data_IF_072331789623
#
_entry.id   IF_072331789623
#
_cell.length_a   1.000
_cell.length_b   1.000
_cell.length_c   1.000
_cell.angle_alpha   90.00
_cell.angle_beta   90.00
_cell.angle_gamma   90.00
#
_symmetry.space_group_name_H-M   'P 1'
#
loop_
_entity.id
_entity.type
_entity.pdbx_description
1 polymer ?
#
# COMPACT_ATOMS: atom_id res chain seq x y z
N UNK A 1 -31.99 -9.63 -25.31
CA UNK A 1 -31.43 -11.20 -25.07
C UNK A 1 -29.77 -10.96 -25.05
N UNK A 2 -29.02 -11.18 -24.12
CA UNK A 2 -27.41 -10.69 -24.67
C UNK A 2 -27.21 -11.74 -26.05
N UNK A 3 -26.44 -11.17 -26.61
CA UNK A 3 -25.77 -12.11 -27.94
C UNK A 3 -24.05 -12.44 -27.17
N UNK A 4 -24.84 -13.63 -27.49
CA UNK A 4 -23.13 -14.40 -27.08
C UNK A 4 -22.06 -14.42 -28.01
N UNK A 5 -20.97 -14.50 -27.43
CA UNK A 5 -19.65 -14.38 -28.14
C UNK A 5 -19.76 -14.85 -29.60
N UNK A 6 -19.75 -16.26 -29.32
CA UNK A 6 -20.22 -17.04 -30.51
C UNK A 6 -21.06 -16.70 -31.40
N UNK A 7 -22.58 -16.19 -31.34
CA UNK A 7 -23.67 -15.40 -31.67
C UNK A 7 -22.71 -14.27 -32.40
N UNK A 8 -21.77 -13.18 -32.13
CA UNK A 8 -21.40 -11.96 -32.60
C UNK A 8 -20.42 -12.44 -34.18
N UNK A 9 -19.49 -13.66 -33.58
CA UNK A 9 -18.73 -14.08 -34.78
C UNK A 9 -19.54 -14.51 -36.06
N UNK A 10 -20.74 -15.36 -35.74
CA UNK A 10 -21.57 -15.52 -36.75
C UNK A 10 -21.79 -14.67 -37.44
N UNK A 11 -22.47 -13.35 -36.77
CA UNK A 11 -22.83 -12.51 -37.62
C UNK A 11 -22.15 -11.65 -38.40
N UNK A 12 -21.03 -11.52 -37.69
CA UNK A 12 -19.71 -11.13 -38.40
C UNK A 12 -19.20 -11.90 -39.81
N UNK A 13 -19.14 -13.18 -39.42
CA UNK A 13 -18.83 -13.74 -40.75
C UNK A 13 -19.58 -13.72 -41.95
N UNK A 14 -20.76 -13.76 -41.51
CA UNK A 14 -22.16 -13.36 -42.14
C UNK A 14 -21.52 -11.88 -43.33
N UNK A 15 -21.32 -11.09 -42.30
CA UNK A 15 -21.00 -9.63 -42.72
C UNK A 15 -19.90 -9.69 -43.63
N UNK A 16 -19.27 -10.43 -43.45
CA UNK A 16 -17.64 -10.85 -43.96
C UNK A 16 -17.64 -11.29 -45.29
N UNK A 17 -18.89 -12.45 -45.20
CA UNK A 17 -19.28 -13.29 -46.90
C UNK A 17 -19.28 -12.25 -47.35
N UNK A 18 -20.63 -11.47 -46.87
CA UNK A 18 -21.55 -10.74 -47.74
C UNK A 18 -20.12 -9.32 -48.48
N UNK A 19 -19.09 -8.80 -47.83
CA UNK A 19 -18.21 -7.39 -48.14
C UNK A 19 -17.46 -7.93 -49.00
N UNK A 20 -16.75 -9.32 -48.64
CA UNK A 20 -15.92 -10.20 -49.88
C UNK A 20 -15.90 -10.54 -50.27
N UNK A 21 -17.12 -11.22 -50.67
CA UNK A 21 -17.21 -11.44 -52.24
C UNK A 21 -17.32 -10.62 -53.35
N UNK A 22 -18.01 -9.55 -53.36
CA UNK A 22 -18.11 -8.56 -54.54
C UNK A 22 -16.66 -8.12 -54.54
N UNK A 23 -15.35 -8.18 -53.92
CA UNK A 23 -14.40 -7.71 -54.33
C UNK A 23 -13.33 -8.68 -54.72
N UNK A 24 -13.50 -9.27 -54.21
CA UNK A 24 -12.67 -11.15 -54.60
C UNK A 24 -13.53 -11.01 -56.64
N UNK A 25 -14.60 -11.32 -56.35
CA UNK A 25 -15.39 -11.27 -58.27
C UNK A 25 -14.73 -10.24 -58.85
N UNK A 26 -14.49 -8.93 -58.03
CA UNK A 26 -14.10 -8.25 -59.39
C UNK A 26 -12.69 -8.44 -59.52
N UNK A 27 -11.51 -8.58 -58.40
CA UNK A 27 -10.17 -9.18 -58.43
C UNK A 27 -9.80 -10.28 -59.42
N UNK A 28 -10.43 -11.37 -59.44
CA UNK A 28 -10.52 -12.09 -60.17
C UNK A 28 -10.95 -12.07 -61.63
N UNK A 29 -11.58 -11.19 -61.91
CA UNK A 29 -12.48 -10.81 -63.33
C UNK A 29 -11.28 -10.14 -63.66
N UNK A 30 -10.71 -9.15 -63.24
CA UNK A 30 -9.54 -8.24 -63.46
C UNK A 30 -8.51 -9.35 -63.82
N UNK A 31 -7.86 -10.73 -63.42
CA UNK A 31 -6.80 -11.26 -63.58
C UNK A 31 -7.39 -12.55 -64.48
N UNK A 32 -8.39 -12.91 -64.76
CA UNK A 32 -8.75 -14.36 -65.51
C UNK A 32 -10.22 -14.00 -66.42
N UNK A 33 -10.74 -13.04 -66.53
CA UNK A 33 -11.74 -12.99 -67.65
C UNK A 33 -12.80 -13.72 -67.66
N UNK A 34 -12.91 -14.41 -68.55
CA UNK A 34 -13.95 -14.89 -68.53
C UNK A 34 -13.22 -16.60 -68.20
N UNK A 35 -12.52 -16.72 -67.98
CA UNK A 35 -11.92 -17.99 -67.23
C UNK A 35 -12.03 -17.85 -65.72
N UNK A 36 -12.45 -16.60 -65.09
CA UNK A 36 -12.44 -16.43 -63.54
C UNK A 36 -13.42 -17.90 -62.43
N UNK A 37 -14.62 -18.24 -62.86
CA UNK A 37 -14.99 -18.97 -62.22
C UNK A 37 -13.87 -20.85 -62.64
N UNK A 38 -13.62 -21.06 -63.43
CA UNK A 38 -12.90 -21.99 -63.68
C UNK A 38 -12.08 -22.00 -62.50
N UNK A 39 -11.14 -21.02 -62.47
CA UNK A 39 -9.80 -21.16 -61.67
C UNK A 39 -10.71 -21.07 -59.87
N UNK A 40 -11.35 -20.42 -60.03
CA UNK A 40 -12.26 -20.33 -58.40
C UNK A 40 -12.24 -21.18 -58.05
N UNK A 41 -12.99 -22.41 -59.22
CA UNK A 41 -13.52 -23.87 -58.68
C UNK A 41 -12.31 -25.02 -58.62
N UNK A 42 -11.10 -24.70 -59.23
CA UNK A 42 -10.12 -25.14 -59.08
C UNK A 42 -9.40 -25.13 -58.08
N UNK A 43 -9.80 -24.05 -56.84
CA UNK A 43 -8.95 -24.22 -55.59
C UNK A 43 -10.05 -24.13 -54.73
N UNK A 44 -11.08 -24.55 -54.75
CA UNK A 44 -12.26 -25.81 -53.77
C UNK A 44 -12.13 -27.06 -53.95
N UNK A 45 -12.71 -27.69 -52.60
CA UNK A 45 -12.66 -29.32 -52.40
C UNK A 45 -13.59 -29.81 -53.52
N UNK A 46 -13.02 -31.18 -54.14
CA UNK A 46 -13.71 -31.72 -54.85
C UNK A 46 -15.17 -32.72 -54.34
N UNK A 47 -16.12 -31.76 -53.53
CA UNK A 47 -16.92 -32.98 -52.94
C UNK A 47 -18.24 -32.59 -54.03
N UNK A 48 -19.07 -33.72 -53.91
CA UNK A 48 -20.05 -34.28 -54.98
C UNK A 48 -20.88 -32.89 -54.90
N UNK A 49 -22.19 -32.00 -53.58
CA UNK A 49 -22.47 -30.95 -53.67
C UNK A 49 -22.33 -30.36 -54.48
N UNK A 50 -20.81 -29.34 -54.28
CA UNK A 50 -20.02 -28.44 -54.64
C UNK A 50 -19.60 -28.67 -56.10
N UNK A 51 -19.24 -29.94 -57.02
CA UNK A 51 -19.54 -29.60 -58.65
C UNK A 51 -20.78 -29.50 -59.14
N UNK A 52 -22.02 -29.37 -58.63
CA UNK A 52 -23.14 -29.56 -59.26
C UNK A 52 -23.70 -27.60 -59.51
N UNK A 53 -22.90 -26.96 -58.08
CA UNK A 53 -23.21 -25.47 -57.97
C UNK A 53 -22.09 -24.59 -59.39
N UNK A 54 -22.78 -23.16 -59.06
CA UNK A 54 -21.81 -22.63 -60.23
C UNK A 54 -20.79 -21.83 -59.28
N UNK A 55 -19.07 -21.21 -59.58
CA UNK A 55 -18.89 -20.80 -58.66
C UNK A 55 -19.26 -19.69 -57.78
N UNK A 56 -19.85 -18.85 -58.44
CA UNK A 56 -20.46 -17.70 -58.39
C UNK A 56 -21.72 -17.86 -56.87
N UNK A 57 -22.45 -18.73 -56.90
CA UNK A 57 -23.63 -19.21 -55.64
C UNK A 57 -22.26 -19.99 -55.20
N UNK A 58 -21.58 -20.63 -54.74
CA UNK A 58 -21.02 -21.16 -53.90
C UNK A 58 -20.11 -20.15 -53.01
N UNK A 59 -19.60 -19.20 -53.66
CA UNK A 59 -18.99 -18.02 -53.08
C UNK A 59 -19.58 -16.50 -52.32
N UNK A 60 -20.67 -16.39 -52.65
CA UNK A 60 -21.78 -15.41 -52.13
C UNK A 60 -22.26 -16.32 -51.14
N UNK A 61 -22.51 -17.94 -50.86
CA UNK A 61 -23.25 -18.22 -49.51
C UNK A 61 -22.01 -18.54 -48.37
N UNK A 62 -20.68 -18.91 -48.75
CA UNK A 62 -19.70 -19.78 -47.73
C UNK A 62 -18.67 -18.65 -47.69
N UNK A 63 -18.33 -18.22 -46.94
CA UNK A 63 -17.17 -17.13 -46.18
C UNK A 63 -15.87 -18.33 -45.72
N UNK A 64 -15.81 -19.34 -45.67
CA UNK A 64 -15.19 -20.70 -45.72
C UNK A 64 -14.52 -21.03 -47.34
N UNK A 65 -14.97 -20.87 -48.06
CA UNK A 65 -14.83 -21.06 -49.50
C UNK A 65 -14.41 -19.39 -50.07
N UNK A 66 -14.72 -18.44 -50.09
CA UNK A 66 -14.14 -17.09 -50.51
C UNK A 66 -12.88 -17.31 -49.62
N UNK A 67 -12.38 -17.51 -48.46
CA UNK A 67 -11.46 -17.08 -47.30
C UNK A 67 -10.18 -18.21 -48.15
N UNK A 68 -10.73 -19.13 -48.65
CA UNK A 68 -9.87 -19.96 -49.06
C UNK A 68 -9.34 -19.92 -50.71
N UNK A 69 -10.33 -19.50 -51.61
CA UNK A 69 -9.94 -18.80 -52.88
C UNK A 69 -9.08 -17.71 -52.53
N UNK A 70 -9.19 -16.94 -51.71
CA UNK A 70 -8.23 -15.88 -51.99
C UNK A 70 -6.89 -16.08 -51.10
N UNK A 71 -6.75 -16.96 -50.58
CA UNK A 71 -5.43 -17.70 -49.45
C UNK A 71 -4.55 -18.50 -50.47
N UNK A 72 -5.57 -19.43 -51.41
CA UNK A 72 -4.81 -20.08 -52.93
C UNK A 72 -3.91 -18.87 -53.89
N UNK A 73 -5.02 -17.69 -54.31
CA UNK A 73 -4.87 -17.11 -55.22
C UNK A 73 -4.22 -16.14 -54.79
N UNK A 74 -3.44 -15.76 -53.01
CA UNK A 74 -3.04 -14.79 -53.18
C UNK A 74 -1.91 -14.08 -54.15
N UNK A 75 -0.82 -14.45 -54.21
CA UNK A 75 0.44 -14.22 -55.24
C UNK A 75 0.04 -13.35 -56.65
N UNK A 76 -0.89 -14.33 -57.12
CA UNK A 76 -1.61 -13.67 -58.41
C UNK A 76 -2.42 -12.76 -58.25
N UNK A 77 -3.32 -12.78 -57.58
CA UNK A 77 -4.80 -11.70 -57.53
C UNK A 77 -4.99 -10.62 -56.48
N UNK A 78 -4.35 -11.01 -55.60
CA UNK A 78 -4.69 -10.17 -54.24
C UNK A 78 -3.38 -9.42 -53.77
N UNK A 79 -1.92 -10.24 -53.88
CA UNK A 79 -0.76 -9.45 -52.89
C UNK A 79 -0.46 -7.87 -53.66
N UNK A 80 -0.58 -7.51 -54.61
CA UNK A 80 -0.68 -6.37 -54.81
C UNK A 80 -1.44 -4.94 -54.56
N UNK A 81 -2.86 -5.75 -54.28
CA UNK A 81 -4.11 -4.71 -54.00
C UNK A 81 -3.63 -4.85 -52.19
N UNK A 82 -3.93 -5.78 -51.35
CA UNK A 82 -3.62 -6.34 -50.06
C UNK A 82 -3.04 -6.44 -49.91
N UNK A 83 -1.52 -6.59 -49.56
CA UNK A 83 -0.17 -6.47 -49.15
C UNK A 83 -0.10 -7.63 -48.15
N UNK A 84 1.14 -8.00 -47.61
CA UNK A 84 1.52 -9.19 -46.82
C UNK A 84 0.44 -8.85 -45.32
N UNK A 85 -0.23 -8.07 -45.01
CA UNK A 85 -0.98 -7.69 -43.85
C UNK A 85 -2.45 -8.24 -44.13
N UNK A 86 -2.39 -7.89 -44.80
CA UNK A 86 -3.93 -8.56 -45.62
C UNK A 86 -3.57 -10.29 -46.05
N UNK A 87 -2.93 -10.80 -45.87
CA UNK A 87 -2.56 -12.46 -46.34
C UNK A 87 -3.12 -12.98 -44.93
N UNK A 88 -2.42 -12.04 -43.57
CA UNK A 88 -2.47 -12.22 -42.36
C UNK A 88 -3.76 -12.35 -41.62
N UNK A 89 -4.40 -11.07 -42.31
CA UNK A 89 -5.74 -11.17 -41.56
C UNK A 89 -6.56 -12.18 -42.05
N UNK A 90 -6.26 -12.77 -43.44
CA UNK A 90 -6.99 -14.20 -44.19
C UNK A 90 -6.44 -15.25 -43.54
N UNK A 91 -6.15 -15.10 -43.35
CA UNK A 91 -4.92 -16.51 -42.52
C UNK A 91 -5.87 -16.78 -41.31
N UNK A 92 -6.07 -16.05 -40.20
CA UNK A 92 -6.42 -15.80 -39.18
C UNK A 92 -7.87 -15.83 -39.17
N UNK A 93 -8.89 -15.66 -40.00
CA UNK A 93 -10.45 -15.42 -40.56
C UNK A 93 -10.29 -16.86 -40.41
N UNK A 94 -9.39 -17.50 -41.47
CA UNK A 94 -9.67 -19.38 -42.03
C UNK A 94 -9.68 -19.67 -40.52
N UNK A 95 -9.18 -19.54 -39.27
CA UNK A 95 -8.92 -20.10 -38.23
C UNK A 95 -10.02 -19.86 -37.61
N UNK A 96 -10.01 -18.33 -37.36
CA UNK A 96 -11.81 -18.12 -36.04
C UNK A 96 -12.85 -18.57 -36.91
N UNK A 97 -13.05 -19.34 -38.30
CA UNK A 97 -13.95 -19.68 -39.25
C UNK A 97 -14.31 -21.20 -38.68
N UNK A 98 -12.89 -22.11 -39.01
CA UNK A 98 -13.15 -22.95 -38.59
C UNK A 98 -12.84 -23.46 -36.69
N UNK A 99 -12.40 -22.82 -36.28
CA UNK A 99 -12.74 -22.90 -34.48
C UNK A 99 -14.50 -22.57 -34.62
N UNK A 100 -15.03 -21.61 -35.41
CA UNK A 100 -16.44 -21.44 -34.87
C UNK A 100 -17.39 -22.54 -36.08
N UNK A 101 -16.44 -23.43 -36.66
CA UNK A 101 -17.41 -24.50 -37.28
C UNK A 101 -17.35 -25.46 -36.32
N UNK A 102 -15.85 -25.83 -36.10
CA UNK A 102 -15.78 -26.63 -34.90
C UNK A 102 -16.65 -26.75 -33.42
N UNK A 103 -17.52 -25.37 -33.16
CA UNK A 103 -18.08 -25.13 -31.96
C UNK A 103 -16.90 -25.22 -30.82
N UNK A 104 -15.73 -24.55 -31.16
CA UNK A 104 -14.92 -24.23 -30.29
C UNK A 104 -15.34 -23.10 -29.21
N UNK A 105 -15.47 -22.74 -28.30
CA UNK A 105 -16.37 -21.69 -27.49
C UNK A 105 -14.46 -20.53 -27.52
N UNK A 106 -15.51 -19.29 -27.85
CA UNK A 106 -14.57 -17.93 -28.27
C UNK A 106 -14.38 -17.45 -26.43
N UNK A 107 -13.43 -17.35 -25.98
CA UNK A 107 -13.19 -16.31 -25.19
C UNK A 107 -13.66 -14.79 -25.38
N UNK A 108 -14.23 -13.52 -24.16
CA UNK A 108 -14.18 -12.28 -24.66
C UNK A 108 -13.12 -11.51 -25.61
N UNK A 109 -12.16 -12.10 -24.76
CA UNK A 109 -10.56 -11.81 -26.07
C UNK A 109 -10.28 -12.11 -27.00
N UNK A 110 -10.89 -13.50 -27.40
CA UNK A 110 -10.47 -13.98 -28.94
C UNK A 110 -12.08 -13.53 -29.33
N UNK A 111 -12.97 -13.07 -28.93
CA UNK A 111 -14.47 -12.57 -29.86
C UNK A 111 -13.81 -11.37 -30.33
N UNK A 112 -13.11 -10.69 -29.34
CA UNK A 112 -12.75 -8.81 -30.14
C UNK A 112 -11.49 -9.13 -31.05
N UNK A 113 -10.80 -10.12 -30.88
CA UNK A 113 -9.84 -10.07 -31.83
C UNK A 113 -10.03 -10.66 -32.93
N UNK A 114 -10.99 -11.59 -33.07
CA UNK A 114 -11.63 -12.37 -34.06
C UNK A 114 -12.71 -10.84 -34.85
N UNK A 115 -13.45 -9.93 -34.08
CA UNK A 115 -13.85 -8.71 -34.63
C UNK A 115 -13.21 -7.75 -35.25
N UNK A 116 -11.71 -7.72 -34.54
CA UNK A 116 -10.83 -6.60 -34.95
C UNK A 116 -10.45 -6.95 -36.62
N UNK A 117 -10.46 -8.62 -36.52
CA UNK A 117 -9.74 -9.33 -37.71
C UNK A 117 -10.57 -8.49 -39.12
N UNK A 118 -11.57 -9.24 -38.66
CA UNK A 118 -12.77 -8.59 -39.54
C UNK A 118 -12.89 -7.75 -40.30
N UNK A 119 -13.13 -6.52 -39.15
CA UNK A 119 -13.14 -5.04 -39.44
C UNK A 119 -12.14 -4.40 -40.03
N UNK A 120 -10.96 -4.72 -39.68
CA UNK A 120 -9.98 -4.55 -40.64
C UNK A 120 -10.08 -5.47 -42.05
N UNK A 121 -10.54 -6.30 -42.57
CA UNK A 121 -10.16 -7.20 -43.44
C UNK A 121 -11.45 -6.52 -44.32
N UNK A 122 -12.44 -6.19 -44.06
CA UNK A 122 -13.85 -5.31 -44.73
C UNK A 122 -13.46 -3.99 -44.98
N UNK A 123 -12.37 -3.48 -44.12
CA UNK A 123 -12.22 -1.75 -44.43
C UNK A 123 -11.10 -2.05 -45.57
N UNK A 124 -10.16 -3.31 -45.75
CA UNK A 124 -9.13 -3.01 -46.68
C UNK A 124 -10.09 -3.53 -48.07
N UNK A 125 -10.91 -4.25 -48.54
CA UNK A 125 -11.16 -4.49 -49.65
C UNK A 125 -12.67 -3.27 -50.15
N UNK A 126 -12.56 -1.94 -49.10
CA UNK A 126 -13.30 -1.21 -49.19
C UNK A 126 -15.11 -1.94 -49.06
N UNK A 127 -15.36 -2.75 -48.52
CA UNK A 127 -16.60 -3.04 -48.16
C UNK A 127 -17.64 -1.84 -47.71
N UNK A 128 -18.88 -2.58 -47.56
CA UNK A 128 -20.30 -1.37 -47.58
C UNK A 128 -19.76 -0.62 -45.97
N UNK A 129 -19.96 1.01 -45.63
CA UNK A 129 -19.67 1.11 -44.56
C UNK A 129 -20.59 0.72 -43.64
N UNK A 130 -21.86 0.29 -43.89
CA UNK A 130 -22.89 -0.56 -43.02
C UNK A 130 -22.38 -1.69 -42.15
N UNK A 131 -21.63 -2.22 -43.16
CA UNK A 131 -21.18 -3.40 -42.55
C UNK A 131 -20.06 -3.35 -41.56
N UNK A 132 -18.99 -2.80 -42.13
CA UNK A 132 -17.87 -2.58 -41.03
C UNK A 132 -18.48 -1.66 -39.74
N UNK A 133 -19.67 -1.18 -39.46
CA UNK A 133 -19.72 -0.23 -39.00
C UNK A 133 -20.97 -1.04 -37.71
N UNK A 134 -21.74 -2.44 -38.30
CA UNK A 134 -21.96 -2.99 -37.28
C UNK A 134 -21.12 -3.91 -36.52
N UNK A 135 -20.37 -4.49 -37.43
CA UNK A 135 -19.04 -5.28 -36.62
C UNK A 135 -18.40 -4.15 -35.94
N UNK A 136 -17.46 -3.22 -36.11
CA UNK A 136 -16.82 -2.42 -34.99
C UNK A 136 -18.01 -2.15 -33.68
N UNK A 137 -19.30 -2.02 -33.64
CA UNK A 137 -20.34 -1.94 -32.76
C UNK A 137 -20.27 -2.93 -32.30
N UNK A 138 -20.67 -4.26 -32.64
CA UNK A 138 -20.06 -5.61 -31.92
C UNK A 138 -19.10 -5.65 -31.25
N UNK A 139 -18.04 -5.36 -31.34
CA UNK A 139 -16.20 -4.91 -31.57
C UNK A 139 -16.30 -4.27 -30.07
N UNK A 140 -16.70 -2.81 -30.11
CA UNK A 140 -16.87 -2.17 -28.70
C UNK A 140 -17.90 -2.81 -27.50
N UNK A 141 -18.52 -3.35 -27.79
CA UNK A 141 -19.43 -4.07 -26.84
C UNK A 141 -18.56 -5.17 -26.48
N UNK A 142 -17.74 -5.98 -27.10
CA UNK A 142 -17.05 -6.80 -26.29
C UNK A 142 -16.10 -6.00 -25.89
N UNK A 143 -15.19 -5.23 -26.21
CA UNK A 143 -14.22 -4.47 -25.81
C UNK A 143 -14.44 -4.35 -23.84
N UNK A 144 -16.08 -3.78 -23.84
CA UNK A 144 -16.79 -2.56 -22.92
C UNK A 144 -16.86 -4.21 -22.16
N UNK A 145 -17.36 -5.09 -22.73
CA UNK A 145 -17.26 -6.51 -21.84
C UNK A 145 -15.99 -7.18 -21.04
N UNK A 146 -14.95 -6.91 -21.74
CA UNK A 146 -13.71 -7.20 -21.29
C UNK A 146 -12.89 -6.98 -20.29
N UNK A 147 -13.47 -4.99 -20.25
CA UNK A 147 -12.98 -4.25 -19.25
C UNK A 147 -13.61 -4.53 -18.04
N UNK A 148 -15.03 -4.79 -17.97
CA UNK A 148 -15.64 -5.46 -16.87
C UNK A 148 -15.53 -6.65 -16.42
N UNK A 149 -15.01 -7.38 -17.11
CA UNK A 149 -14.14 -8.78 -16.47
C UNK A 149 -12.73 -8.63 -15.80
N UNK A 150 -11.96 -7.82 -16.47
CA UNK A 150 -10.46 -7.26 -16.19
C UNK A 150 -10.82 -6.83 -14.27
N UNK A 151 -11.48 -5.70 -14.29
CA UNK A 151 -12.07 -5.00 -13.06
C UNK A 151 -12.70 -6.44 -11.61
N UNK A 152 -13.68 -7.13 -12.51
CA UNK A 152 -14.26 -7.89 -11.45
C UNK A 152 -12.93 -9.13 -11.36
N UNK A 153 -12.05 -9.07 -12.13
CA UNK A 153 -10.68 -10.52 -11.50
C UNK A 153 -10.16 -9.29 -10.30
N UNK A 154 -9.50 -8.17 -11.11
CA UNK A 154 -8.58 -7.55 -10.43
C UNK A 154 -9.03 -7.10 -8.75
N UNK A 155 -11.00 -6.66 -8.56
CA UNK A 155 -11.02 -6.60 -7.14
C UNK A 155 -11.06 -8.46 -6.81
N UNK A 156 -11.76 -9.19 -6.97
CA UNK A 156 -11.59 -10.51 -6.72
C UNK A 156 -10.13 -10.84 -6.42
N UNK A 157 -9.05 -10.50 -6.58
CA UNK A 157 -7.68 -10.82 -6.36
C UNK A 157 -7.28 -10.12 -4.96
N UNK A 158 -8.07 -8.84 -4.70
CA UNK A 158 -7.62 -7.55 -3.61
C UNK A 158 -8.92 -8.00 -2.53
N UNK A 159 -9.80 -8.34 -2.67
CA UNK A 159 -11.01 -9.11 -1.71
C UNK A 159 -10.09 -10.16 -1.37
N UNK A 160 -9.64 -11.26 -2.15
CA UNK A 160 -8.79 -12.81 -1.41
C UNK A 160 -7.53 -12.56 -0.77
N UNK A 161 -6.60 -11.08 -1.00
CA UNK A 161 -5.73 -10.91 -0.69
C UNK A 161 -5.76 -10.36 0.90
N UNK A 162 -7.12 -9.33 0.79
CA UNK A 162 -7.10 -8.69 1.90
C UNK A 162 -7.74 -9.90 2.85
N UNK A 163 -8.65 -10.91 2.70
CA UNK A 163 -9.07 -12.25 3.52
C UNK A 163 -7.91 -12.52 3.77
N UNK A 164 -7.16 -13.01 3.57
CA UNK A 164 -5.63 -13.77 4.01
C UNK A 164 -5.30 -12.87 4.80
N UNK A 165 -4.79 -11.43 4.97
CA UNK A 165 -4.13 -10.36 5.32
C UNK A 165 -4.98 -10.24 7.14
N UNK A 166 -6.21 -10.53 6.97
CA UNK A 166 -6.92 -10.70 7.98
C UNK A 166 -7.06 -11.60 8.60
N UNK A 167 -7.07 -12.40 8.13
CA UNK A 167 -6.91 -14.45 8.98
C UNK A 167 -5.55 -14.04 9.13
N UNK A 168 -4.15 -14.04 9.04
CA UNK A 168 -3.24 -13.54 9.38
C UNK A 168 -3.05 -12.74 10.56
N UNK A 169 -3.59 -11.46 10.84
CA UNK A 169 -3.17 -10.55 11.74
C UNK A 169 -4.78 -10.42 12.48
N UNK A 170 -5.92 -11.34 12.04
CA UNK A 170 -6.73 -11.42 13.22
C UNK A 170 -6.99 -11.26 14.56
N UNK A 171 -5.82 -11.55 15.52
CA UNK A 171 -5.10 -10.99 16.79
C UNK A 171 -4.81 -9.98 17.69
N UNK A 172 -4.29 -9.42 16.15
CA UNK A 172 -4.02 -7.74 16.09
C UNK A 172 -5.18 -7.11 15.80
N UNK A 173 -5.90 -7.33 14.64
CA UNK A 173 -7.41 -6.69 14.32
C UNK A 173 -7.93 -6.70 15.42
N UNK A 174 -8.17 -7.56 16.73
CA UNK A 174 -9.03 -7.56 17.67
C UNK A 174 -8.72 -6.15 19.02
N UNK A 175 -7.60 -5.70 18.44
CA UNK A 175 -6.71 -4.61 19.60
C UNK A 175 -6.71 -3.30 18.94
N UNK A 176 -7.14 -3.34 17.50
CA UNK A 176 -6.45 -2.34 16.53
C UNK A 176 -7.40 -2.64 15.42
N UNK A 177 -8.91 -1.94 15.60
CA UNK A 177 -9.60 -2.71 14.69
C UNK A 177 -9.52 -1.84 13.03
N UNK A 178 -8.91 -1.82 12.13
CA UNK A 178 -8.29 -1.55 11.08
C UNK A 178 -9.37 -1.92 10.09
N UNK A 179 -10.21 -0.84 9.19
CA UNK A 179 -10.99 -1.05 7.81
C UNK A 179 -10.05 -1.46 7.15
N UNK A 180 -9.08 -1.09 6.66
CA UNK A 180 -8.21 -1.51 5.37
C UNK A 180 -7.44 -2.50 6.17
N UNK A 181 -7.14 -3.79 6.19
CA UNK A 181 -6.31 -4.63 6.28
C UNK A 181 -4.86 -4.60 6.32
N UNK A 182 -4.79 -3.77 4.98
CA UNK A 182 -3.36 -4.06 4.12
C UNK A 182 -2.66 -2.58 4.29
N UNK A 183 -3.76 -2.08 4.99
CA UNK A 183 -2.93 -0.61 5.52
C UNK A 183 -1.59 -1.19 7.01
N UNK A 184 -2.68 -1.98 7.43
CA UNK A 184 -1.75 -2.58 8.80
C UNK A 184 -0.67 -3.29 8.26
N UNK A 185 -0.84 -4.18 7.26
CA UNK A 185 -0.05 -5.15 6.58
C UNK A 185 1.29 -4.29 6.39
N UNK A 186 1.18 -3.13 5.66
CA UNK A 186 2.14 -2.01 5.11
C UNK A 186 2.98 -1.51 6.49
N UNK A 187 2.35 -1.38 7.81
CA UNK A 187 2.74 -0.50 8.93
C UNK A 187 3.53 -1.81 9.24
N UNK A 188 3.47 -3.03 9.18
CA UNK A 188 4.27 -4.01 9.92
C UNK A 188 5.61 -4.44 8.49
N UNK A 189 6.00 -3.90 7.21
CA UNK A 189 6.78 -4.06 6.52
C UNK A 189 7.65 -3.87 6.15
N UNK A 190 9.03 -3.99 6.85
CA UNK A 190 9.98 -3.37 6.69
C UNK A 190 10.67 -3.63 5.09
N UNK A 191 11.36 -2.30 4.99
CA UNK A 191 11.83 -1.88 3.42
C UNK A 191 13.00 -3.26 3.34
N UNK A 192 13.75 -4.01 4.09
CA UNK A 192 13.75 -5.37 4.01
C UNK A 192 13.29 -6.50 3.20
N UNK A 193 12.19 -6.68 3.54
CA UNK A 193 10.82 -7.90 3.11
C UNK A 193 10.60 -7.32 1.70
N UNK A 194 10.29 -5.82 1.25
CA UNK A 194 9.83 -5.50 0.17
C UNK A 194 11.22 -5.39 -1.12
N UNK A 195 12.04 -5.00 -0.61
CA UNK A 195 13.47 -5.12 -1.48
C UNK A 195 13.74 -6.70 -1.51
N UNK A 196 13.48 -7.84 -0.78
CA UNK A 196 13.56 -9.43 -1.26
C UNK A 196 11.48 -9.60 -2.08
N UNK A 197 10.92 -9.01 -1.68
CA UNK A 197 9.37 -9.43 -2.20
C UNK A 197 8.94 -8.44 -3.12
N UNK A 198 8.99 -7.41 -3.99
CA UNK A 198 8.89 -6.74 -4.54
C UNK A 198 7.43 -6.84 -5.13
N UNK A 199 6.92 -8.51 -5.68
CA UNK A 199 5.70 -8.75 -6.12
C UNK A 199 4.88 -9.14 -5.18
N UNK A 200 5.30 -8.99 -3.51
CA UNK A 200 3.96 -9.41 -2.20
C UNK A 200 3.31 -8.14 -1.84
N UNK A 201 4.59 -7.40 -1.92
CA UNK A 201 4.30 -6.09 -1.13
C UNK A 201 4.48 -4.67 -2.19
N UNK A 202 3.95 -3.30 -2.22
CA UNK A 202 4.34 -2.72 -3.08
C UNK A 202 4.77 -1.06 -1.83
N UNK A 203 5.08 -1.27 -0.77
CA UNK A 203 5.42 -0.14 0.21
C UNK A 203 5.56 -0.45 1.46
N UNK A 204 6.74 -0.26 1.77
CA UNK A 204 7.00 -0.21 3.37
C UNK A 204 6.75 0.62 4.37
N UNK A 205 6.58 0.23 5.60
CA UNK A 205 6.62 1.30 6.58
C UNK A 205 7.03 2.69 6.67
N UNK A 206 8.29 3.53 6.49
CA UNK A 206 8.87 4.12 6.58
C UNK A 206 8.32 5.35 6.62
N UNK A 207 7.21 5.73 5.37
CA UNK A 207 6.41 7.06 5.40
C UNK A 207 5.30 6.98 6.62
N UNK A 208 4.84 6.16 6.86
CA UNK A 208 3.94 5.65 8.23
C UNK A 208 4.24 6.02 9.34
N UNK A 209 5.75 5.50 9.89
CA UNK A 209 7.08 5.74 10.78
C UNK A 209 7.00 7.25 11.09
N UNK A 210 7.29 7.96 9.88
CA UNK A 210 7.26 9.26 9.87
C UNK A 210 5.91 10.28 10.58
N UNK A 211 4.77 9.56 9.66
CA UNK A 211 3.20 10.02 10.37
C UNK A 211 3.20 9.71 11.87
N UNK A 212 3.75 8.91 12.29
CA UNK A 212 3.86 8.27 13.62
C UNK A 212 4.06 8.87 14.57
N UNK A 213 5.59 9.16 14.36
CA UNK A 213 6.23 9.63 15.35
C UNK A 213 5.83 11.64 15.84
N UNK A 214 5.28 11.81 14.77
CA UNK A 214 4.74 13.35 14.79
C UNK A 214 3.52 13.17 15.73
N UNK A 215 2.48 12.22 15.27
CA UNK A 215 1.16 11.97 15.89
C UNK A 215 1.37 11.25 17.38
N UNK A 216 2.76 10.60 17.92
CA UNK A 216 2.75 10.16 19.29
C UNK A 216 3.28 11.32 20.16
N UNK A 217 4.43 12.60 19.23
CA UNK A 217 4.65 13.59 19.95
C UNK A 217 4.02 14.29 20.47
N UNK A 218 2.60 14.66 19.29
CA UNK A 218 1.62 15.15 19.73
C UNK A 218 0.73 14.95 20.70
N UNK A 219 0.41 13.47 20.69
CA UNK A 219 -0.44 13.15 21.33
C UNK A 219 -0.32 13.06 23.41
N UNK A 220 1.02 12.49 23.32
CA UNK A 220 1.56 12.47 24.21
C UNK A 220 1.71 14.07 24.69
N UNK A 221 1.76 14.97 24.18
CA UNK A 221 1.85 16.32 24.58
C UNK A 221 0.91 16.97 25.14
N UNK A 222 -0.51 16.62 24.32
CA UNK A 222 -1.41 16.78 24.90
C UNK A 222 -2.29 16.07 25.96
N UNK A 223 -2.05 14.29 26.01
CA UNK A 223 -2.07 13.87 27.57
C UNK A 223 -1.74 14.31 28.79
N UNK A 224 -0.13 14.68 28.47
CA UNK A 224 0.64 15.48 29.55
C UNK A 224 -0.22 16.98 30.20
N UNK A 225 -0.23 17.99 29.00
CA UNK A 225 -1.06 18.72 29.50
C UNK A 225 -2.46 18.80 30.11
N UNK A 226 -3.36 17.60 29.49
CA UNK A 226 -4.38 17.63 30.29
C UNK A 226 -4.68 17.11 31.98
N UNK A 227 -3.83 16.31 31.93
CA UNK A 227 -3.62 15.46 33.23
C UNK A 227 -2.74 15.31 34.32
N UNK A 228 -1.47 16.57 34.17
CA UNK A 228 -0.23 17.10 34.60
C UNK A 228 -0.37 18.63 34.60
N UNK A 229 -1.32 18.90 34.50
CA UNK A 229 -1.41 20.98 33.94
C UNK A 229 -0.56 21.61 35.21
N UNK A 230 -0.73 20.79 36.36
CA UNK A 230 0.41 21.06 37.69
C UNK A 230 1.96 21.27 37.29
N UNK A 231 2.41 20.47 36.71
CA UNK A 231 3.92 20.26 36.46
C UNK A 231 4.49 21.76 35.71
N UNK A 232 5.73 21.88 35.66
CA UNK A 232 6.65 22.94 34.85
C UNK A 232 6.63 22.36 33.30
N UNK A 233 6.66 23.35 32.32
CA UNK A 233 7.52 22.94 31.08
C UNK A 233 8.32 21.73 30.87
N UNK A 234 9.75 22.36 31.73
CA UNK A 234 10.62 21.83 31.67
C UNK A 234 10.52 19.56 32.26
N UNK A 235 9.37 19.73 33.35
CA UNK A 235 9.32 18.27 33.31
C UNK A 235 8.32 17.63 32.82
N UNK A 236 7.22 18.00 32.13
CA UNK A 236 6.33 17.93 30.74
C UNK A 236 6.81 17.71 29.80
N UNK A 237 8.21 18.44 29.23
CA UNK A 237 8.80 18.26 28.31
C UNK A 237 9.92 16.56 28.46
N UNK A 238 10.39 16.36 29.48
CA UNK A 238 10.94 15.49 30.07
C UNK A 238 10.40 14.07 30.02
N UNK A 239 9.04 14.30 30.54
CA UNK A 239 7.73 13.31 30.79
C UNK A 239 7.57 12.87 29.12
N UNK A 240 6.95 13.42 28.35
CA UNK A 240 7.04 13.78 26.72
C UNK A 240 8.25 12.84 26.04
N UNK A 241 9.11 13.36 26.11
CA UNK A 241 10.87 12.14 25.66
C UNK A 241 10.62 10.89 26.01
N UNK A 242 10.20 10.88 27.40
CA UNK A 242 10.40 9.28 28.32
C UNK A 242 9.21 8.73 27.59
N UNK A 243 7.79 9.33 27.25
CA UNK A 243 6.82 8.66 27.05
C UNK A 243 6.88 7.80 25.38
N UNK A 244 7.85 8.77 24.54
CA UNK A 244 8.09 8.39 23.23
C UNK A 244 9.45 7.68 22.94
N UNK A 245 10.50 7.55 23.45
CA UNK A 245 11.88 7.42 23.18
C UNK A 245 11.69 5.90 22.85
N UNK A 246 12.28 5.41 21.56
CA UNK A 246 12.73 4.28 21.13
C UNK A 246 12.45 3.22 22.00
N UNK A 247 13.11 3.24 23.25
CA UNK A 247 13.15 2.07 24.13
C UNK A 247 11.63 1.84 24.93
N UNK A 248 10.94 2.91 25.09
CA UNK A 248 9.66 2.82 25.65
C UNK A 248 8.75 2.90 24.92
N UNK A 249 8.66 3.17 23.09
CA UNK A 249 8.08 2.66 21.75
C UNK A 249 7.84 0.94 21.87
N UNK A 250 9.55 0.51 22.08
CA UNK A 250 9.60 -0.76 21.69
C UNK A 250 8.77 -1.65 23.02
N UNK A 251 9.02 -1.47 24.51
CA UNK A 251 8.18 -1.94 24.99
C UNK A 251 6.33 -2.38 24.61
N UNK A 252 6.13 -0.79 24.57
CA UNK A 252 4.87 -0.72 23.69
C UNK A 252 4.09 -1.66 22.51
N UNK A 253 5.37 -1.95 22.15
CA UNK A 253 5.49 -2.96 20.44
C UNK A 253 5.43 -4.36 21.05
N UNK A 254 6.56 -4.70 22.33
CA UNK A 254 6.25 -5.99 22.53
C UNK A 254 5.26 -6.26 23.34
N UNK A 255 4.28 -5.25 24.15
CA UNK A 255 2.86 -5.61 24.76
C UNK A 255 2.02 -6.00 24.13
N UNK A 256 2.04 -5.88 22.57
CA UNK A 256 1.47 -5.99 20.99
C UNK A 256 1.73 -7.27 20.60
N UNK A 257 2.69 -8.09 21.28
CA UNK A 257 3.39 -8.93 20.31
C UNK A 257 3.77 -8.87 18.80
N UNK A 258 3.92 -7.39 18.52
CA UNK A 258 4.10 -6.72 17.15
C UNK A 258 5.17 -7.42 16.41
N UNK A 259 6.21 -7.87 17.23
CA UNK A 259 7.47 -8.27 16.65
C UNK A 259 6.95 -10.00 15.82
N UNK A 260 5.97 -10.65 16.57
CA UNK A 260 6.02 -11.88 15.82
C UNK A 260 4.87 -11.65 14.25
N UNK A 261 4.60 -10.39 14.01
CA UNK A 261 3.65 -10.17 12.66
C UNK A 261 4.37 -8.86 11.83
N UNK A 262 5.77 -8.83 11.81
CA UNK A 262 6.67 -8.05 11.35
C UNK A 262 6.87 -8.73 10.15
N UNK A 263 6.70 -8.32 9.34
CA UNK A 263 7.40 -8.33 7.61
C UNK A 263 8.60 -8.54 7.33
N UNK A 264 9.78 -9.05 7.57
CA UNK A 264 11.48 -8.83 7.68
C UNK A 264 11.61 -9.58 6.27
N UNK A 265 12.71 -9.03 5.76
CA UNK A 265 14.03 -9.82 4.92
C UNK A 265 14.44 -10.92 5.41
N UNK A 266 14.98 -11.79 5.06
CA UNK A 266 15.53 -12.98 5.84
C UNK A 266 17.02 -12.69 6.04
N UNK A 267 17.97 -11.85 5.68
CA UNK A 267 18.66 -11.49 6.69
C UNK A 267 18.52 -10.42 8.22
N UNK A 268 17.64 -9.82 7.91
CA UNK A 268 17.19 -8.76 8.95
C UNK A 268 16.29 -9.81 10.37
N UNK A 269 15.66 -10.64 9.81
CA UNK A 269 14.78 -11.88 10.26
C UNK A 269 15.55 -12.71 11.10
N UNK A 270 16.73 -13.08 10.71
CA UNK A 270 17.68 -14.27 10.84
C UNK A 270 18.80 -13.36 12.15
N UNK A 271 18.98 -12.40 11.96
CA UNK A 271 19.84 -11.05 12.86
C UNK A 271 19.23 -10.86 14.14
N UNK A 272 17.64 -11.67 14.34
CA UNK A 272 16.72 -11.19 15.30
C UNK A 272 15.52 -9.95 15.62
N UNK A 273 16.10 -9.34 14.14
CA UNK A 273 15.16 -8.05 13.99
C UNK A 273 13.79 -7.87 14.50
N UNK A 274 13.25 -8.95 14.99
CA UNK A 274 11.53 -9.20 15.15
C UNK A 274 11.84 -8.97 16.95
N UNK A 275 12.76 -8.98 17.79
CA UNK A 275 13.24 -8.46 18.82
C UNK A 275 14.06 -7.65 19.00
N UNK A 276 14.22 -6.78 17.99
CA UNK A 276 15.48 -5.48 17.98
C UNK A 276 14.38 -4.42 18.80
N UNK A 277 14.81 -3.70 19.56
CA UNK A 277 14.42 -2.37 19.84
C UNK A 277 13.78 -1.53 18.90
N UNK A 278 14.72 -0.47 17.96
CA UNK A 278 14.87 0.02 16.94
C UNK A 278 13.57 -0.34 15.91
N UNK A 279 13.52 -1.83 15.51
CA UNK A 279 12.09 -1.94 14.98
C UNK A 279 11.20 -1.91 15.26
N UNK A 280 11.37 -2.39 16.46
CA UNK A 280 9.65 -2.54 17.49
C UNK A 280 9.39 -1.20 17.95
N UNK A 281 9.79 -0.22 17.88
CA UNK A 281 9.59 1.39 18.33
C UNK A 281 9.56 1.87 16.68
N UNK A 282 10.20 1.71 15.57
CA UNK A 282 9.71 1.94 14.08
C UNK A 282 8.24 1.14 13.35
N UNK A 283 8.13 -0.02 13.41
CA UNK A 283 6.96 -0.22 13.72
C UNK A 283 5.54 0.02 14.08
N UNK A 284 5.83 0.08 15.18
CA UNK A 284 4.89 0.71 16.61
C UNK A 284 4.55 1.81 16.25
N UNK A 285 5.65 2.83 15.79
CA UNK A 285 4.68 4.64 14.87
C UNK A 285 4.49 4.61 13.81
N UNK A 286 4.59 3.28 12.79
CA UNK A 286 4.29 3.38 11.44
C UNK A 286 2.54 2.47 11.68
N UNK A 287 2.36 1.90 12.71
CA UNK A 287 1.07 1.28 13.56
C UNK A 287 0.38 2.33 13.30
N UNK A 288 0.61 3.29 14.56
CA UNK A 288 0.02 4.59 14.60
C UNK A 288 -0.06 5.78 13.52
N UNK A 289 0.93 5.65 12.84
CA UNK A 289 0.44 6.52 11.56
C UNK A 289 -0.71 5.91 10.87
N UNK A 290 -0.50 4.81 10.54
CA UNK A 290 -1.34 3.84 9.63
C UNK A 290 -3.22 3.32 9.92
N UNK A 291 -2.99 3.35 11.49
CA UNK A 291 -4.26 3.72 12.32
C UNK A 291 -4.80 5.05 12.25
N UNK A 292 -4.23 6.06 12.53
CA UNK A 292 -4.94 7.37 12.35
C UNK A 292 -5.31 7.50 10.54
N UNK A 293 -4.30 6.65 9.20
CA UNK A 293 -5.00 7.06 8.28
C UNK A 293 -6.42 6.42 7.95
N UNK A 294 -6.40 5.62 8.74
CA UNK A 294 -7.59 4.31 8.36
C UNK A 294 -8.98 4.91 9.18
N UNK A 295 -8.81 5.20 10.67
CA UNK A 295 -9.82 5.35 11.65
C UNK A 295 -9.43 6.89 12.53
N UNK A 296 -8.73 7.95 12.08
CA UNK A 296 -8.64 9.21 12.79
C UNK A 296 -8.30 9.03 14.24
N UNK A 297 -7.91 10.76 14.33
CA UNK A 297 -7.33 10.69 15.38
C UNK A 297 -7.95 10.87 17.07
N UNK A 298 -8.99 10.54 16.83
CA UNK A 298 -9.89 10.39 18.01
C UNK A 298 -9.28 8.73 18.52
N UNK A 299 -9.62 7.77 17.81
CA UNK A 299 -9.39 6.15 17.40
C UNK A 299 -8.18 6.16 18.27
N UNK A 300 -6.86 6.67 17.41
CA UNK A 300 -5.63 6.77 18.10
C UNK A 300 -5.37 7.11 19.26
N UNK A 301 -6.38 8.22 19.48
CA UNK A 301 -6.29 8.39 20.88
C UNK A 301 -6.37 7.97 21.88
N UNK A 302 -7.74 7.13 21.78
CA UNK A 302 -8.19 6.55 22.98
C UNK A 302 -7.64 4.86 22.78
N UNK A 303 -6.57 4.56 22.13
CA UNK A 303 -6.26 3.31 21.77
C UNK A 303 -4.69 3.54 22.79
N UNK A 304 -3.83 4.62 22.55
CA UNK A 304 -2.52 5.37 22.96
C UNK A 304 -2.45 6.02 24.24
N UNK A 305 -3.38 6.92 24.88
CA UNK A 305 -3.38 7.28 26.26
C UNK A 305 -3.38 6.33 27.58
N UNK A 306 -4.49 4.92 27.36
CA UNK A 306 -4.49 3.79 28.06
C UNK A 306 -2.86 3.15 28.32
N UNK A 307 -1.75 3.57 27.67
CA UNK A 307 -0.98 3.15 27.42
C UNK A 307 0.09 4.20 28.30
N UNK A 308 0.44 5.34 28.09
CA UNK A 308 0.92 6.23 28.67
C UNK A 308 0.86 6.58 30.21
N UNK A 309 -0.55 6.08 30.87
CA UNK A 309 -0.72 6.16 32.09
C UNK A 309 -0.25 5.70 32.98
N UNK A 310 0.28 3.82 32.79
CA UNK A 310 0.85 3.96 33.69
C UNK A 310 2.61 3.87 34.14
N UNK A 311 3.12 4.41 32.86
CA UNK A 311 4.30 4.84 32.49
C UNK A 311 4.54 6.10 33.10
N UNK A 312 3.44 7.06 33.10
CA UNK A 312 4.17 8.42 33.58
C UNK A 312 3.69 8.07 35.21
N UNK A 313 2.51 7.13 35.79
CA UNK A 313 2.52 6.75 37.11
C UNK A 313 3.76 6.07 37.53
N UNK A 314 4.56 5.47 36.87
CA UNK A 314 5.90 4.95 37.56
C UNK A 314 6.61 5.58 37.43
N UNK A 315 6.88 6.82 36.33
CA UNK A 315 8.33 7.75 36.24
C UNK A 315 7.99 8.52 37.58
N UNK A 316 7.08 9.04 37.77
CA UNK A 316 6.26 9.70 39.05
C UNK A 316 7.03 9.37 40.28
N UNK A 317 6.74 7.74 40.50
CA UNK A 317 6.52 6.76 41.81
C UNK A 317 8.18 6.44 41.82
N UNK A 318 8.78 6.30 40.63
CA UNK A 318 10.17 5.28 41.25
C UNK A 318 11.29 6.34 41.38
N UNK A 319 10.95 7.93 41.05
CA UNK A 319 12.18 8.81 42.09
C UNK A 319 12.85 9.44 40.93
N UNK A 320 12.73 9.11 39.80
CA UNK A 320 13.19 9.81 38.62
C UNK A 320 13.48 11.16 38.81
N UNK A 321 13.55 11.47 39.57
CA UNK A 321 12.69 13.30 39.54
C UNK A 321 14.90 13.34 39.76
N UNK A 322 15.22 14.86 38.74
CA UNK A 322 16.20 15.57 39.63
C UNK A 322 14.92 16.71 39.96
N UNK A 323 15.43 16.92 41.44
CA UNK A 323 14.40 18.16 42.07
C UNK A 323 14.09 18.98 41.49
N UNK A 324 13.22 19.16 41.43
CA UNK A 324 11.80 20.49 41.53
C UNK A 324 10.45 20.11 41.16
N UNK A 325 9.46 19.39 41.98
CA UNK A 325 8.12 20.46 42.09
C UNK A 325 7.60 18.89 43.18
N UNK A 326 8.11 18.66 43.89
CA UNK A 326 6.85 18.30 45.39
C UNK A 326 6.44 19.79 45.98
N UNK A 327 5.31 19.76 46.35
CA UNK A 327 5.28 20.25 46.99
C UNK A 327 5.17 20.56 48.46
N UNK A 328 6.30 20.69 49.30
CA UNK A 328 7.30 20.26 50.37
C UNK A 328 8.57 20.19 50.37
N UNK A 329 9.10 20.04 49.04
CA UNK A 329 10.61 19.66 48.85
C UNK A 329 11.36 21.33 49.54
N UNK A 330 12.24 21.14 50.05
CA UNK A 330 13.29 22.14 50.60
C UNK A 330 14.09 22.82 49.47
N UNK A 331 14.16 22.04 48.42
CA UNK A 331 15.36 22.92 47.41
C UNK A 331 14.45 23.45 46.77
N UNK A 332 13.03 23.57 46.54
CA UNK A 332 12.51 24.31 45.47
C UNK A 332 11.90 25.38 46.04
N UNK A 333 11.20 25.28 47.60
CA UNK A 333 10.75 26.01 48.42
C UNK A 333 12.07 27.22 48.95
N UNK A 334 13.69 26.76 49.02
CA UNK A 334 14.20 27.70 48.36
C UNK A 334 14.68 28.36 47.47
N UNK A 335 14.62 28.19 46.64
CA UNK A 335 14.34 28.38 44.76
C UNK A 335 13.50 29.59 44.79
N UNK A 336 11.74 29.29 45.37
CA UNK A 336 11.06 30.39 45.12
C UNK A 336 11.55 31.51 46.36
N UNK A 337 11.77 31.11 47.14
CA UNK A 337 11.71 32.13 48.03
C UNK A 337 13.46 33.13 47.72
N UNK A 338 14.39 32.46 47.14
CA UNK A 338 15.27 33.16 46.41
C UNK A 338 15.06 34.05 45.60
N UNK A 339 14.21 33.54 44.60
CA UNK A 339 13.33 34.31 43.57
C UNK A 339 12.44 35.51 43.95
N UNK A 340 11.89 35.31 44.81
CA UNK A 340 10.72 36.34 45.70
C UNK A 340 11.58 37.41 46.27
N UNK A 341 12.45 36.68 47.36
CA UNK A 341 13.07 38.08 48.20
C UNK A 341 14.59 38.55 47.61
N UNK A 342 14.89 37.88 46.90
CA UNK A 342 16.35 38.00 46.53
C UNK A 342 16.50 38.61 45.11
N UNK A 343 15.75 37.70 44.14
CA UNK A 343 16.04 37.97 42.46
C UNK A 343 16.04 36.46 41.84
N UNK A 344 16.09 36.97 40.27
CA UNK A 344 16.14 36.13 39.52
C UNK A 344 17.77 35.13 39.62
N UNK A 345 17.84 34.52 40.79
CA UNK A 345 19.46 33.59 41.16
C UNK A 345 19.04 32.51 41.49
N UNK A 346 19.50 31.01 41.03
CA UNK A 346 19.25 30.05 41.31
C UNK A 346 20.21 30.08 42.36
N UNK A 347 20.13 29.35 43.39
CA UNK A 347 20.61 28.41 44.77
C UNK A 347 21.95 27.78 43.97
N UNK A 348 23.01 27.81 44.14
CA UNK A 348 24.27 26.68 43.89
C UNK A 348 24.40 25.63 45.24
N UNK A 349 24.97 24.36 44.87
CA UNK A 349 25.09 23.70 45.79
C UNK A 349 26.38 22.97 45.70
N UNK A 350 27.08 23.16 46.67
CA UNK A 350 29.24 23.20 46.13
C UNK A 350 28.86 21.89 47.43
N UNK A 351 29.18 21.04 47.19
CA UNK A 351 30.49 19.48 47.75
C UNK A 351 31.46 19.83 48.70
N UNK A 352 31.61 20.35 49.52
CA UNK A 352 32.81 20.84 50.19
C UNK A 352 33.28 20.08 50.99
N UNK A 353 32.92 18.94 51.34
CA UNK A 353 33.64 17.57 51.66
C UNK A 353 33.14 16.23 51.41
N UNK A 354 33.81 15.18 51.26
CA UNK A 354 33.27 13.71 51.48
C UNK A 354 34.34 13.33 52.16
N UNK A 355 34.00 12.20 53.19
CA UNK A 355 34.40 11.36 54.16
C UNK A 355 34.19 10.35 54.66
N UNK A 356 34.89 9.09 54.74
CA UNK A 356 34.39 8.15 55.72
C UNK A 356 34.46 6.58 54.53
N UNK A 357 34.61 5.57 54.78
CA UNK A 357 34.71 4.29 53.95
C UNK A 357 33.57 4.02 52.77
N UNK A 358 33.42 3.48 52.06
CA UNK A 358 33.04 3.63 50.86
C UNK A 358 31.70 2.99 50.68
N UNK A 359 31.43 2.42 51.81
CA UNK A 359 30.32 1.64 52.47
C UNK A 359 29.21 1.92 53.44
N UNK A 360 29.85 3.60 53.85
CA UNK A 360 29.06 4.18 54.68
C UNK A 360 30.29 5.64 54.38
N UNK A 361 29.95 6.28 53.14
CA UNK A 361 30.37 7.73 52.60
C UNK A 361 29.27 9.19 53.23
N UNK A 362 30.05 9.53 53.71
CA UNK A 362 29.07 11.03 54.19
C UNK A 362 29.27 12.32 53.56
N UNK A 363 28.82 13.01 52.96
CA UNK A 363 29.03 14.02 51.90
C UNK A 363 28.45 15.65 53.21
N UNK A 364 29.35 16.43 52.48
CA UNK A 364 28.91 18.09 52.72
C UNK A 364 28.77 18.73 52.09
N UNK A 365 27.07 19.66 51.66
CA UNK A 365 27.35 20.30 51.00
C UNK A 365 27.05 21.55 51.45
N UNK A 366 27.38 22.81 51.03
CA UNK A 366 26.78 24.46 50.98
C UNK A 366 25.99 24.76 50.08
N UNK A 367 25.38 25.62 50.49
CA UNK A 367 24.27 26.24 49.47
C UNK A 367 24.47 27.55 49.72
N UNK A 368 24.72 28.28 48.31
CA UNK A 368 25.30 29.78 48.31
C UNK A 368 24.30 29.82 47.48
N UNK A 369 24.29 31.08 47.60
CA UNK A 369 23.34 32.31 46.45
C UNK A 369 23.56 33.76 46.87
N UNK A 370 24.26 34.26 45.21
CA UNK A 370 25.32 34.77 45.16
C UNK A 370 26.37 35.05 45.34
N UNK A 371 27.29 34.02 45.53
CA UNK A 371 28.54 33.44 45.83
C UNK A 371 28.60 33.77 47.63
N UNK A 372 27.27 33.91 48.51
CA UNK A 372 27.69 34.07 50.06
C UNK A 372 26.82 32.48 50.53
N UNK A 373 27.16 31.94 51.74
CA UNK A 373 26.83 30.75 52.12
C UNK A 373 25.49 31.03 53.00
N UNK A 374 24.41 30.19 52.32
CA UNK A 374 23.37 30.40 53.55
C UNK A 374 22.82 29.37 53.87
N UNK A 375 23.31 28.05 53.60
CA UNK A 375 23.20 26.99 54.15
C UNK A 375 24.09 25.93 53.99
N UNK A 376 23.79 24.91 54.82
CA UNK A 376 24.75 23.78 54.85
C UNK A 376 24.42 22.37 55.43
N UNK A 377 24.46 21.31 54.99
CA UNK A 377 23.89 20.41 55.68
C UNK A 377 25.25 18.60 55.16
N UNK A 378 24.78 17.69 55.52
CA UNK A 378 25.28 16.81 55.59
C UNK A 378 24.87 15.38 55.35
N UNK A 379 24.94 14.04 54.59
CA UNK A 379 24.14 13.23 54.42
C UNK A 379 25.10 12.09 54.10
N UNK A 380 24.10 10.83 53.89
CA UNK A 380 24.81 9.86 53.72
C UNK A 380 24.84 9.83 52.04
N UNK A 381 23.98 10.47 50.95
CA UNK A 381 24.03 10.92 49.88
C UNK A 381 24.33 12.11 49.91
N UNK A 382 24.97 12.50 48.45
CA UNK A 382 25.26 13.99 47.83
C UNK A 382 23.58 14.64 48.27
N UNK A 383 22.38 14.04 47.59
CA UNK A 383 21.35 14.98 47.42
C UNK A 383 20.76 14.91 49.05
N UNK A 384 21.16 13.81 49.96
CA UNK A 384 20.30 13.84 51.45
C UNK A 384 21.31 15.41 51.88
N UNK A 385 22.46 15.54 51.64
CA UNK A 385 23.14 16.47 51.53
C UNK A 385 22.72 17.84 51.56
N UNK A 386 22.47 17.78 49.92
CA UNK A 386 21.51 19.21 49.67
C UNK A 386 20.75 19.22 50.26
N UNK A 387 19.48 18.27 50.41
CA UNK A 387 18.28 18.52 50.88
C UNK A 387 18.56 19.27 52.72
N UNK A 388 19.43 19.04 53.50
CA UNK A 388 19.44 19.59 54.43
C UNK A 388 20.49 20.54 54.90
N UNK A 389 21.27 21.18 53.68
CA UNK A 389 21.65 22.14 53.21
C UNK A 389 20.14 23.43 52.69
N UNK A 390 19.70 22.92 51.76
CA UNK A 390 18.29 23.48 51.59
C UNK A 390 17.62 24.30 53.31
N UNK A 391 17.00 22.99 53.75
CA UNK A 391 16.64 22.99 54.67
C UNK A 391 17.39 24.33 55.98
N UNK A 392 18.02 24.16 55.50
CA UNK A 392 18.88 24.89 57.10
C UNK A 392 19.09 26.60 55.75
N UNK A 393 19.32 26.73 55.00
CA UNK A 393 18.97 28.15 54.22
C UNK A 393 17.38 28.47 54.43
N UNK A 394 16.44 27.92 54.24
CA UNK A 394 15.47 28.20 54.65
C UNK A 394 15.00 28.63 55.85
N UNK A 395 15.70 28.08 56.84
CA UNK A 395 15.65 28.32 58.52
C UNK A 395 16.22 29.29 58.97
N UNK A 396 17.22 29.68 58.17
CA UNK A 396 18.38 31.10 58.55
C UNK A 396 17.86 32.20 57.54
N UNK A 397 16.53 32.16 56.15
CA UNK A 397 15.81 33.21 55.85
C UNK A 397 14.75 33.35 56.25
N UNK A 398 14.24 32.83 57.71
CA UNK A 398 13.31 32.83 58.93
C UNK A 398 11.74 32.56 57.73
N UNK A 399 11.98 31.28 56.96
CA UNK A 399 10.79 30.71 56.81
C UNK A 399 9.85 29.14 56.77
N UNK A 400 10.68 29.00 58.05
CA UNK A 400 10.04 27.33 58.45
C UNK A 400 10.67 27.19 59.87
#
# INVERSE_FOLDING_TARGET
>A
MAISNRGRIDRALNLLCQGLYPYLKQEMQGVYSNSWEKEAKSCLPKHKPLKQKSADSILSEDVAMLLLVMSKQWDKVFNEKLNSTGNGLVTELIQVRNDWAHQVPFSTANTYRALDSIARLLKAVSAPQADIKEVEKQQQEVLRLLSQEQTRQENRHFSAEEDRIRERLSDLLKRLPFQEADLLNQALTHRSYLYENPKAVSKDNQLLEFLGDALLTFLSGQYLYRHYSNKNEGDLTRLRSLLVEDKQLAKFAAALNIGQWMLLGRGEATSGGTAKESLLSNTFEAIIGAYFLDSGIEAVRDFVEPLFTPVVEELISSGSEPDSNIPGDPKNQLQECVHQNIGPITPQYITIQEAGPDHAKEFTVEVRINGQVYGQGSGRSKKEAEKRAAEAALKKLRLI
#
